data_IF_855288203797
#
_entry.id   IF_855288203797
#
_cell.length_a   1.000
_cell.length_b   1.000
_cell.length_c   1.000
_cell.angle_alpha   90.00
_cell.angle_beta   90.00
_cell.angle_gamma   90.00
#
_symmetry.space_group_name_H-M   'P 1'
#
loop_
_entity.id
_entity.type
_entity.pdbx_description
1 polymer ?
#
# COMPACT_ATOMS: atom_id res chain seq x y z
N UNK A 1 9.13 35.14 -15.82
CA UNK A 1 9.18 33.69 -15.61
C UNK A 1 9.04 33.59 -13.84
N UNK A 2 8.48 33.57 -13.68
CA UNK A 2 8.06 33.01 -12.04
C UNK A 2 8.51 31.99 -11.43
N UNK A 3 9.76 31.76 -10.97
CA UNK A 3 10.18 30.60 -10.31
C UNK A 3 9.12 29.92 -8.79
N UNK A 4 8.74 28.89 -9.52
CA UNK A 4 7.72 28.48 -8.38
C UNK A 4 8.00 28.55 -6.76
N UNK A 5 7.63 29.59 -6.22
CA UNK A 5 8.05 28.98 -4.95
C UNK A 5 8.05 27.51 -4.21
N UNK A 6 9.33 27.46 -3.73
CA UNK A 6 9.70 25.85 -3.49
C UNK A 6 8.91 25.88 -2.22
N UNK A 7 8.42 24.19 -1.91
CA UNK A 7 7.58 23.79 -0.66
C UNK A 7 8.24 24.30 0.76
N UNK A 8 7.58 24.36 1.23
CA UNK A 8 8.14 24.27 2.62
C UNK A 8 8.69 22.74 3.34
N UNK A 9 10.04 22.88 4.00
CA UNK A 9 10.35 21.87 3.75
C UNK A 9 10.44 21.40 5.34
N UNK A 10 8.73 20.72 5.74
CA UNK A 10 8.72 21.07 6.83
C UNK A 10 8.55 19.50 7.88
N UNK A 11 8.58 18.35 7.11
CA UNK A 11 8.79 17.03 8.06
C UNK A 11 10.14 16.91 8.47
N UNK A 12 9.83 15.91 9.32
CA UNK A 12 11.33 15.53 10.12
C UNK A 12 11.15 14.14 9.53
N UNK A 13 12.57 13.53 10.23
CA UNK A 13 12.58 11.68 9.87
C UNK A 13 11.30 10.88 10.51
N UNK A 14 10.79 10.92 11.70
CA UNK A 14 10.18 11.21 12.30
C UNK A 14 8.41 11.07 11.59
N UNK A 15 8.33 12.15 11.30
CA UNK A 15 6.96 12.73 10.27
C UNK A 15 7.10 11.91 8.94
N UNK A 16 7.93 11.70 8.43
CA UNK A 16 8.05 10.91 7.41
C UNK A 16 7.86 9.51 7.85
N UNK A 17 8.14 8.70 8.86
CA UNK A 17 8.05 7.39 8.58
C UNK A 17 7.35 6.87 9.34
N UNK A 18 6.14 7.79 10.16
CA UNK A 18 4.73 7.51 10.41
C UNK A 18 4.37 7.87 9.27
N UNK A 19 4.00 8.80 8.17
CA UNK A 19 3.42 8.92 7.23
C UNK A 19 3.85 7.82 6.42
N UNK A 20 4.77 7.29 6.33
CA UNK A 20 4.83 5.50 5.69
C UNK A 20 4.59 4.65 6.05
N UNK A 21 4.71 4.29 7.61
CA UNK A 21 4.38 3.51 8.30
C UNK A 21 2.64 3.29 8.27
N UNK A 22 1.79 4.37 8.04
CA UNK A 22 0.36 4.74 8.27
C UNK A 22 -0.30 4.22 6.58
N UNK A 23 0.52 4.76 5.44
CA UNK A 23 0.15 4.55 3.99
C UNK A 23 0.14 2.78 3.67
N UNK A 24 1.57 2.22 4.18
CA UNK A 24 1.36 0.90 4.46
C UNK A 24 0.39 0.16 5.14
N UNK A 25 -0.17 0.21 6.48
CA UNK A 25 -0.93 -0.32 7.19
C UNK A 25 -2.53 0.10 6.75
N UNK A 26 -2.79 0.77 6.53
CA UNK A 26 -4.04 1.68 6.76
C UNK A 26 -4.92 1.17 6.03
N UNK A 27 -4.76 0.10 5.07
CA UNK A 27 -5.78 -0.79 4.64
C UNK A 27 -4.83 -2.37 4.26
N UNK A 28 -3.44 -2.54 4.32
CA UNK A 28 -2.93 -3.48 4.35
C UNK A 28 -3.49 -4.71 5.11
N UNK A 29 -2.98 -4.86 6.32
CA UNK A 29 -3.52 -5.95 7.46
C UNK A 29 -4.89 -6.26 7.85
N UNK A 30 -5.36 -5.01 7.77
CA UNK A 30 -6.95 -5.06 8.49
C UNK A 30 -7.51 -5.79 7.05
N UNK A 31 -7.67 -5.53 5.99
CA UNK A 31 -8.54 -6.33 4.81
C UNK A 31 -7.96 -7.19 4.35
N UNK A 32 -6.84 -7.66 4.09
CA UNK A 32 -5.98 -8.53 4.18
C UNK A 32 -5.70 -10.06 4.89
N UNK A 33 -5.80 -9.73 5.62
CA UNK A 33 -5.19 -10.81 6.98
C UNK A 33 -5.86 -12.27 6.39
N UNK A 34 -7.24 -12.20 6.59
CA UNK A 34 -8.20 -13.20 6.50
C UNK A 34 -8.11 -13.63 5.08
N UNK A 35 -7.61 -13.16 3.95
CA UNK A 35 -7.78 -13.59 2.37
C UNK A 35 -6.20 -13.97 2.31
N UNK A 36 -5.33 -13.51 3.07
CA UNK A 36 -4.10 -14.48 2.70
C UNK A 36 -4.06 -15.69 3.59
N UNK A 37 -4.62 -15.58 4.59
CA UNK A 37 -4.60 -16.54 5.45
C UNK A 37 -5.64 -17.82 4.81
N UNK A 38 -6.84 -16.93 3.81
CA UNK A 38 -7.49 -18.29 2.83
C UNK A 38 -6.63 -18.92 1.64
N UNK A 39 -5.62 -17.96 1.55
CA UNK A 39 -4.57 -18.66 0.47
C UNK A 39 -3.52 -19.13 0.93
N UNK A 40 -2.99 -19.21 1.97
CA UNK A 40 -1.60 -19.76 2.66
C UNK A 40 -1.75 -20.28 3.94
N UNK A 41 -2.71 -20.74 4.20
CA UNK A 41 -3.54 -21.08 5.49
C UNK A 41 -2.41 -20.91 6.85
N UNK A 42 -2.19 -21.82 7.54
CA UNK A 42 -0.99 -21.81 8.99
C UNK A 42 0.53 -21.03 8.21
N UNK A 43 0.88 -21.00 7.17
CA UNK A 43 2.24 -20.51 6.44
C UNK A 43 1.60 -18.78 6.22
N UNK A 44 0.52 -18.12 6.58
CA UNK A 44 0.37 -16.67 6.18
C UNK A 44 1.61 -15.95 6.77
N UNK A 45 2.29 -16.22 7.81
CA UNK A 45 3.85 -15.19 8.76
C UNK A 45 4.49 -15.23 7.52
N UNK A 46 4.79 -16.61 6.97
CA UNK A 46 5.70 -16.89 5.86
C UNK A 46 5.39 -16.07 4.54
N UNK A 47 4.06 -16.20 4.08
CA UNK A 47 3.82 -15.01 3.07
C UNK A 47 3.74 -13.76 2.95
N UNK A 48 3.56 -12.95 4.25
CA UNK A 48 3.61 -11.97 4.70
C UNK A 48 5.57 -11.50 4.62
N UNK A 49 6.29 -12.75 5.26
CA UNK A 49 7.74 -12.19 5.30
C UNK A 49 8.28 -12.38 3.48
N UNK A 50 7.77 -13.32 2.68
CA UNK A 50 8.26 -13.16 2.01
C UNK A 50 7.97 -12.14 0.72
N UNK A 51 6.54 -11.81 0.83
CA UNK A 51 5.81 -10.46 0.43
C UNK A 51 7.15 -9.36 0.69
N UNK A 52 7.58 -9.21 2.32
CA UNK A 52 8.50 -8.26 2.84
C UNK A 52 9.80 -7.77 2.04
N UNK A 53 10.31 -9.36 1.70
CA UNK A 53 11.42 -9.62 1.21
C UNK A 53 11.62 -9.08 -0.50
N UNK A 54 10.75 -9.57 -1.00
CA UNK A 54 10.62 -8.52 -2.43
C UNK A 54 10.34 -7.38 -2.43
N UNK A 55 9.81 -7.06 -1.23
CA UNK A 55 9.86 -5.37 -1.50
C UNK A 55 10.35 -4.78 -0.58
N UNK A 56 11.34 -5.09 0.10
CA UNK A 56 12.67 -4.62 0.76
C UNK A 56 13.81 -4.01 -0.79
N UNK A 57 14.09 -4.97 -1.74
CA UNK A 57 14.85 -4.30 -2.76
C UNK A 57 14.35 -3.74 -3.52
N UNK A 58 13.06 -3.48 -3.78
CA UNK A 58 12.35 -2.45 -4.19
C UNK A 58 12.57 -0.96 -3.69
N UNK A 59 12.19 -0.97 -2.39
CA UNK A 59 12.55 0.01 -1.23
C UNK A 59 13.54 0.78 -1.21
N UNK A 60 14.42 -0.33 -1.31
CA UNK A 60 16.19 -0.14 -1.34
C UNK A 60 16.63 0.77 -2.78
N UNK A 61 15.87 0.19 -3.70
CA UNK A 61 16.02 0.97 -5.12
C UNK A 61 15.36 2.43 -5.00
N UNK A 62 14.28 2.57 -4.31
CA UNK A 62 13.46 3.63 -4.07
C UNK A 62 13.99 4.76 -3.23
N UNK A 63 15.05 4.20 -2.14
CA UNK A 63 15.77 4.64 -1.52
C UNK A 63 16.80 5.61 -2.02
N UNK A 64 17.75 4.58 -2.82
CA UNK A 64 18.80 5.82 -3.32
C UNK A 64 18.28 6.71 -4.79
N UNK A 65 17.09 6.37 -5.61
CA UNK A 65 16.49 6.95 -6.63
C UNK A 65 15.72 8.27 -6.03
N UNK A 66 15.64 8.27 -4.73
CA UNK A 66 15.10 9.41 -4.21
C UNK A 66 16.03 10.22 -3.48
N UNK A 67 16.94 9.88 -2.81
CA UNK A 67 18.42 10.70 -2.70
C UNK A 67 18.86 11.12 -4.15
N UNK A 68 18.84 10.83 -5.12
CA UNK A 68 19.38 11.24 -6.25
C UNK A 68 18.82 12.31 -7.37
N UNK A 69 17.52 12.15 -6.80
CA UNK A 69 16.28 12.87 -7.45
C UNK A 69 15.24 13.24 -6.77
N UNK A 70 15.41 14.11 -5.67
CA UNK A 70 14.73 14.45 -4.31
C UNK A 70 13.14 15.46 -4.66
N UNK A 71 12.77 14.83 -6.12
CA UNK A 71 11.48 15.57 -6.38
C UNK A 71 10.60 14.99 -6.11
N UNK A 72 8.82 15.94 -6.24
CA UNK A 72 7.95 14.95 -5.94
C UNK A 72 7.38 14.38 -6.76
N UNK A 73 8.01 14.34 -7.90
CA UNK A 73 6.81 13.64 -9.39
C UNK A 73 7.57 12.28 -9.70
N UNK A 74 7.77 11.27 -8.24
CA UNK A 74 7.56 10.07 -8.27
C UNK A 74 8.63 9.11 -8.96
N UNK A 75 7.99 7.86 -9.52
CA UNK A 75 8.28 7.09 -10.36
C UNK A 75 8.78 7.54 -12.22
N UNK A 76 7.35 7.81 -12.72
CA UNK A 76 7.75 7.93 -14.10
C UNK A 76 8.77 9.02 -13.77
N UNK A 77 9.37 10.37 -13.04
CA UNK A 77 10.32 10.62 -13.16
C UNK A 77 11.59 9.62 -13.04
N UNK A 78 11.60 9.33 -12.31
CA UNK A 78 12.75 8.26 -12.09
C UNK A 78 13.13 7.72 -12.99
N UNK A 79 11.96 7.06 -14.37
CA UNK A 79 11.97 6.15 -15.45
C UNK A 79 12.42 7.32 -16.44
N UNK A 80 11.99 8.57 -17.00
CA UNK A 80 12.26 9.41 -17.74
C UNK A 80 13.49 9.63 -17.57
N UNK A 81 14.38 10.18 -16.47
CA UNK A 81 15.45 10.72 -15.96
C UNK A 81 16.74 9.32 -16.20
N UNK A 82 16.27 7.96 -15.68
CA UNK A 82 16.93 7.18 -16.11
C UNK A 82 16.99 6.45 -17.33
N UNK A 83 16.12 6.20 -17.42
CA UNK A 83 15.48 5.49 -19.01
C UNK A 83 15.90 6.12 -20.19
N UNK A 84 15.74 7.60 -19.84
CA UNK A 84 15.49 8.43 -21.29
C UNK A 84 14.30 8.26 -22.03
N UNK A 85 13.19 7.55 -21.80
CA UNK A 85 11.85 7.58 -22.63
C UNK A 85 10.64 8.07 -21.63
N UNK A 86 10.34 8.84 -22.80
CA UNK A 86 9.17 9.87 -22.55
C UNK A 86 7.82 8.55 -22.68
N UNK A 87 7.97 7.86 -23.41
CA UNK A 87 6.35 7.00 -23.19
C UNK A 87 6.64 6.12 -22.32
N UNK A 88 7.84 5.19 -22.09
CA UNK A 88 7.88 4.17 -20.61
C UNK A 88 7.49 5.10 -19.72
N UNK A 89 8.11 5.98 -19.55
CA UNK A 89 7.53 6.97 -18.14
C UNK A 89 5.59 7.69 -18.00
N UNK A 90 5.46 7.02 -18.94
CA UNK A 90 4.06 7.79 -19.21
C UNK A 90 3.50 6.26 -18.95
N UNK A 91 3.90 5.01 -19.69
CA UNK A 91 3.36 4.00 -19.36
C UNK A 91 2.99 3.55 -17.85
N UNK A 92 4.51 4.01 -17.34
CA UNK A 92 4.28 3.57 -16.15
C UNK A 92 3.37 4.52 -15.24
N UNK A 93 3.22 5.40 -15.20
CA UNK A 93 2.53 6.70 -14.85
C UNK A 93 1.10 6.06 -15.28
N UNK A 94 0.43 5.47 -16.25
CA UNK A 94 -0.85 4.86 -16.39
C UNK A 94 -1.19 3.68 -15.03
N UNK A 95 0.43 3.40 -14.86
CA UNK A 95 0.21 2.15 -14.46
C UNK A 95 -0.30 2.32 -13.19
N UNK A 96 0.74 3.11 -12.40
CA UNK A 96 0.15 3.53 -11.21
C UNK A 96 -1.02 4.11 -11.25
N UNK A 97 -1.70 5.04 -12.07
CA UNK A 97 -2.63 5.48 -11.67
C UNK A 97 -4.35 4.27 -11.70
N UNK A 98 -3.98 3.42 -12.59
CA UNK A 98 -4.54 2.15 -12.64
C UNK A 98 -4.75 1.12 -11.28
N UNK A 99 -3.39 1.24 -11.08
CA UNK A 99 -2.98 0.92 -9.25
C UNK A 99 -3.52 1.24 -8.50
N UNK A 100 -3.42 2.21 -8.59
CA UNK A 100 -3.65 3.40 -7.12
C UNK A 100 -5.32 3.44 -7.09
N UNK A 101 -6.28 3.81 -8.34
CA UNK A 101 -7.85 3.28 -8.11
C UNK A 101 -7.94 1.83 -7.69
N UNK A 102 -7.49 0.62 -8.21
CA UNK A 102 -7.93 -0.68 -7.95
C UNK A 102 -7.40 -0.89 -6.73
N UNK A 103 -6.45 -0.26 -6.40
CA UNK A 103 -6.11 -0.02 -4.55
C UNK A 103 -7.34 0.53 -3.60
N UNK A 104 -7.95 1.58 -4.12
CA UNK A 104 -8.62 2.37 -3.58
C UNK A 104 -10.33 1.82 -3.44
N UNK A 105 -10.30 0.69 -4.54
CA UNK A 105 -11.30 0.07 -4.76
C UNK A 105 -11.01 -1.65 -3.71
N UNK A 106 -10.59 -1.69 -3.61
CA UNK A 106 -9.92 -3.01 -2.39
C UNK A 106 -10.14 -2.57 -1.14
N UNK A 107 -9.51 -1.46 -0.92
CA UNK A 107 -10.08 -1.02 0.71
C UNK A 107 -11.62 -0.45 0.91
N UNK A 108 -12.18 0.22 -0.72
CA UNK A 108 -13.04 0.87 -0.10
C UNK A 108 -14.60 -0.72 0.12
N UNK A 109 -13.89 -1.84 -0.51
CA UNK A 109 -14.38 -3.32 -0.30
C UNK A 109 -14.10 -3.62 1.39
N UNK A 110 -13.19 -3.67 1.86
CA UNK A 110 -12.82 -3.96 3.04
C UNK A 110 -13.56 -2.95 4.45
N UNK A 111 -14.20 -1.88 3.38
CA UNK A 111 -14.55 -1.19 4.61
C UNK A 111 -15.84 -1.62 4.90
N UNK A 112 -16.48 -2.14 4.61
CA UNK A 112 -18.01 -2.80 4.54
C UNK A 112 -17.82 -3.76 5.37
N UNK A 113 -16.88 -4.52 5.96
CA UNK A 113 -16.33 -5.52 6.69
C UNK A 113 -16.06 -4.88 7.86
N UNK A 114 -16.00 -3.32 8.09
CA UNK A 114 -15.99 -3.37 9.69
C UNK A 114 -16.70 -2.00 9.76
N UNK A 115 -17.20 -1.30 8.80
CA UNK A 115 -18.55 -0.45 8.84
C UNK A 115 -20.09 -1.68 9.45
N UNK A 116 -19.37 -2.78 8.80
CA UNK A 116 -21.04 -3.62 9.42
C UNK A 116 -20.78 -3.97 11.28
N UNK A 117 -20.13 -3.44 11.73
CA UNK A 117 -20.66 -3.56 13.31
C UNK A 117 -20.96 -2.40 13.31
N UNK A 118 -21.31 -1.08 12.90
CA UNK A 118 -22.33 -0.24 13.27
C UNK A 118 -23.16 -0.06 12.66
N UNK A 119 -23.40 -0.63 11.03
CA UNK A 119 -24.96 -1.10 10.41
C UNK A 119 -24.42 -1.84 9.88
N UNK A 120 -25.89 -2.40 9.69
CA UNK A 120 -26.23 -3.72 8.83
C UNK A 120 -26.81 -3.14 7.22
N UNK A 121 -26.13 -1.97 6.69
CA UNK A 121 -26.78 -2.02 4.82
C UNK A 121 -26.10 -2.66 4.24
N UNK A 122 -26.42 -2.55 2.89
CA UNK A 122 -25.97 -3.14 1.85
C UNK A 122 -24.59 -3.04 1.57
N UNK A 123 -23.62 -3.62 1.31
CA UNK A 123 -22.62 -3.45 0.98
C UNK A 123 -22.65 -2.23 -0.31
N UNK A 124 -22.98 -2.27 -1.19
CA UNK A 124 -23.05 -1.44 -2.57
C UNK A 124 -23.61 -0.59 -1.76
N UNK A 125 -24.65 0.00 -0.83
CA UNK A 125 -24.87 1.17 -0.36
C UNK A 125 -24.08 1.96 0.13
N UNK A 126 -23.17 1.21 1.46
CA UNK A 126 -22.05 1.44 2.11
C UNK A 126 -20.77 2.41 1.46
N UNK A 127 -20.45 1.48 0.15
CA UNK A 127 -19.26 1.75 -0.74
C UNK A 127 -19.56 3.19 -1.33
N UNK A 128 -21.26 3.03 -2.24
CA UNK A 128 -21.50 4.50 -2.84
C UNK A 128 -21.39 5.54 -1.79
N UNK A 129 -21.99 5.50 -0.71
CA UNK A 129 -22.20 6.73 -0.41
C UNK A 129 -20.54 6.86 0.43
N UNK A 130 -19.93 6.18 0.53
CA UNK A 130 -18.33 6.48 0.84
C UNK A 130 -17.94 7.19 -0.01
N UNK A 131 -18.07 6.31 -1.36
CA UNK A 131 -17.09 7.12 -2.42
C UNK A 131 -17.53 8.33 -2.80
N UNK A 132 -18.95 8.51 -3.03
CA UNK A 132 -19.38 10.09 -2.92
C UNK A 132 -19.33 11.55 -1.97
N UNK A 133 -18.93 10.68 -0.86
CA UNK A 133 -18.46 11.35 0.19
C UNK A 133 -16.95 12.04 0.27
N UNK A 134 -15.93 10.67 -0.14
CA UNK A 134 -14.68 10.95 -0.41
C UNK A 134 -14.47 11.98 -1.46
N UNK A 135 -14.97 11.81 -2.81
CA UNK A 135 -15.21 12.40 -3.97
C UNK A 135 -15.35 13.44 -3.82
N UNK A 136 -16.09 14.13 -2.90
CA UNK A 136 -16.71 14.93 -2.55
C UNK A 136 -15.78 16.00 -1.82
N UNK A 137 -15.09 15.33 -0.96
CA UNK A 137 -13.80 15.84 0.15
C UNK A 137 -12.79 16.47 -0.73
N UNK A 138 -12.39 15.02 -1.65
CA UNK A 138 -11.16 15.64 -2.47
C UNK A 138 -11.74 16.94 -3.61
N UNK A 139 -12.63 16.79 -3.85
CA UNK A 139 -13.35 18.08 -5.08
C UNK A 139 -13.03 19.43 -4.07
N UNK A 140 -13.69 19.44 -2.80
CA UNK A 140 -13.63 20.87 -2.31
C UNK A 140 -11.89 21.05 -2.05
N UNK A 141 -11.03 20.49 -2.15
CA UNK A 141 -9.40 20.92 -2.12
C UNK A 141 -8.88 20.83 -0.53
N UNK A 142 -8.98 19.74 0.11
CA UNK A 142 -9.00 19.68 0.95
C UNK A 142 -7.45 18.96 0.77
N UNK A 143 -6.54 20.08 1.21
CA UNK A 143 -5.06 19.17 1.12
C UNK A 143 -4.98 18.69 2.03
N UNK A 144 -4.83 17.07 2.67
CA UNK A 144 -4.27 16.51 3.62
C UNK A 144 -3.56 16.64 4.54
N UNK A 145 -3.55 16.79 5.91
CA UNK A 145 -2.44 17.41 5.89
C UNK A 145 -1.80 16.24 6.80
N UNK A 146 -0.16 16.39 6.74
CA UNK A 146 0.67 15.30 7.24
C UNK A 146 0.36 14.84 8.50
N UNK A 147 0.35 15.82 9.26
CA UNK A 147 -0.28 16.44 10.68
C UNK A 147 -1.07 15.36 10.93
N UNK A 148 -2.36 14.73 10.18
CA UNK A 148 -3.46 14.16 10.34
C UNK A 148 -3.65 12.77 10.02
N UNK A 149 -2.55 12.43 8.79
CA UNK A 149 -2.07 11.49 8.15
C UNK A 149 -1.70 10.65 9.63
N UNK A 150 -0.33 11.42 10.04
CA UNK A 150 0.51 10.90 11.43
C UNK A 150 -0.52 10.67 12.37
N UNK A 151 -1.31 11.46 12.44
CA UNK A 151 -2.60 11.05 13.88
C UNK A 151 -3.11 9.79 13.60
N UNK A 152 -3.88 9.66 12.28
CA UNK A 152 -4.56 8.31 11.77
C UNK A 152 -3.48 7.29 11.77
N UNK A 153 -2.17 7.06 11.46
CA UNK A 153 -1.41 6.40 11.72
C UNK A 153 -0.99 5.88 13.09
N UNK A 154 -0.81 6.39 14.10
CA UNK A 154 -0.77 6.68 15.20
C UNK A 154 -2.02 5.44 16.05
N UNK A 155 -3.36 6.18 15.78
CA UNK A 155 -4.72 5.40 15.68
C UNK A 155 -4.16 3.87 15.44
N UNK A 156 -3.58 3.79 14.37
CA UNK A 156 -3.69 2.15 13.38
C UNK A 156 -2.54 1.66 14.07
N UNK A 157 -1.63 2.18 14.51
CA UNK A 157 -1.07 1.46 15.25
C UNK A 157 -1.18 0.82 16.30
N UNK A 158 -1.90 1.61 17.26
CA UNK A 158 -2.46 1.33 18.51
C UNK A 158 -3.34 0.03 18.64
N UNK A 159 -4.16 0.49 17.71
CA UNK A 159 -5.28 -0.69 17.14
C UNK A 159 -4.71 -2.16 17.09
N UNK A 160 -3.74 -2.50 16.35
CA UNK A 160 -2.35 -3.20 16.42
C UNK A 160 -2.04 -3.54 17.18
N UNK A 161 -1.24 -3.07 18.32
CA UNK A 161 -0.78 -2.98 19.38
C UNK A 161 -1.41 -3.75 20.58
N UNK A 162 -3.21 -2.92 20.12
CA UNK A 162 -4.25 -3.55 21.16
C UNK A 162 -4.45 -4.75 21.12
N UNK A 163 -4.72 -5.25 19.66
CA UNK A 163 -4.63 -6.68 19.43
C UNK A 163 -3.30 -7.67 19.93
N UNK A 164 -2.26 -7.32 19.88
CA UNK A 164 -0.98 -7.87 20.86
C UNK A 164 -1.12 -8.07 22.10
N UNK A 165 -1.60 -7.29 22.67
CA UNK A 165 -1.99 -7.44 24.06
C UNK A 165 -2.54 -8.02 24.48
N UNK A 166 -4.36 -7.81 24.05
CA UNK A 166 -5.50 -9.09 24.20
C UNK A 166 -5.38 -10.28 24.41
N UNK A 167 -4.60 -11.21 23.11
CA UNK A 167 -4.12 -11.69 22.91
C UNK A 167 -2.87 -12.61 23.11
N UNK A 168 -2.45 -11.55 24.29
CA UNK A 168 -1.32 -12.18 24.78
C UNK A 168 -1.53 -13.01 25.77
N UNK A 169 -3.15 -12.84 26.63
CA UNK A 169 -3.20 -13.60 28.11
C UNK A 169 -3.42 -15.27 27.02
N UNK A 170 -4.01 -15.54 26.36
CA UNK A 170 -4.51 -16.66 25.39
C UNK A 170 -3.02 -17.20 25.52
N UNK A 171 -2.22 -16.49 24.41
CA UNK A 171 -0.89 -17.13 24.25
C UNK A 171 -0.19 -17.86 24.91
N UNK A 172 0.13 -16.62 26.51
CA UNK A 172 0.47 -16.77 27.92
C UNK A 172 -0.03 -18.33 28.34
N UNK A 173 -1.38 -18.83 28.07
CA UNK A 173 -1.90 -20.14 28.94
C UNK A 173 -1.68 -21.08 27.81
N UNK A 174 -2.03 -21.05 26.81
CA UNK A 174 -1.54 -21.92 25.30
C UNK A 174 0.00 -22.26 25.08
N UNK A 175 0.43 -21.56 25.12
CA UNK A 175 1.50 -21.38 24.39
C UNK A 175 1.46 -21.13 22.51
N UNK A 176 2.01 -21.07 22.07
CA UNK A 176 2.63 -20.64 20.71
C UNK A 176 2.91 -22.34 20.64
N UNK A 177 1.89 -22.57 19.24
CA UNK A 177 2.26 -24.08 18.71
C UNK A 177 3.19 -23.97 17.35
N UNK A 178 4.60 -23.41 17.97
CA UNK A 178 5.70 -23.70 16.61
C UNK A 178 5.84 -24.46 16.06
N UNK A 179 5.56 -25.62 15.89
CA UNK A 179 5.42 -27.03 14.71
C UNK A 179 4.04 -26.46 13.65
N UNK A 180 3.34 -25.67 13.85
CA UNK A 180 2.04 -25.61 13.37
C UNK A 180 2.94 -24.50 11.89
N UNK A 181 3.60 -23.95 12.80
CA UNK A 181 4.21 -22.66 12.00
C UNK A 181 5.29 -22.61 11.01
N UNK A 182 6.27 -23.85 11.13
CA UNK A 182 7.36 -23.76 10.78
C UNK A 182 7.35 -24.88 9.20
N UNK A 183 7.39 -24.61 8.26
CA UNK A 183 7.13 -25.36 6.74
C UNK A 183 8.05 -26.39 6.83
N UNK A 184 7.22 -27.47 6.39
CA UNK A 184 7.86 -28.68 5.98
C UNK A 184 8.58 -28.35 4.45
N UNK A 185 8.36 -27.33 4.28
CA UNK A 185 8.95 -27.17 2.80
C UNK A 185 8.64 -28.10 1.70
N UNK A 186 6.98 -28.97 1.57
CA UNK A 186 6.48 -29.74 0.52
C UNK A 186 6.35 -28.14 -1.03
N UNK A 187 6.27 -28.88 -1.75
CA UNK A 187 5.63 -28.08 -2.98
C UNK A 187 4.23 -27.50 -2.65
N UNK A 188 3.47 -27.81 -2.18
CA UNK A 188 2.00 -27.69 -1.61
C UNK A 188 2.20 -26.42 -0.67
N UNK A 189 3.12 -26.50 0.36
CA UNK A 189 3.39 -25.31 0.93
C UNK A 189 4.25 -24.01 0.37
N UNK A 190 4.96 -24.42 -0.56
CA UNK A 190 5.96 -23.39 -1.33
C UNK A 190 4.71 -22.98 -2.16
N UNK A 191 3.69 -23.28 -2.76
CA UNK A 191 2.71 -22.93 -3.66
C UNK A 191 1.55 -21.99 -2.58
N UNK A 192 1.38 -22.60 -1.91
CA UNK A 192 0.58 -21.66 -0.88
C UNK A 192 1.33 -20.53 -0.24
N UNK A 193 2.34 -20.36 -0.05
CA UNK A 193 3.07 -19.23 0.64
C UNK A 193 3.33 -18.67 -0.53
N UNK A 194 3.61 -18.73 -1.86
CA UNK A 194 4.07 -17.71 -2.94
C UNK A 194 2.44 -17.14 -3.30
N UNK A 195 1.55 -18.02 -3.41
CA UNK A 195 -0.15 -17.37 -3.57
C UNK A 195 -0.37 -16.28 -2.32
N UNK A 196 -0.17 -16.57 -0.69
CA UNK A 196 -0.50 -16.05 -0.60
C UNK A 196 1.07 -14.75 -0.15
N UNK A 197 1.94 -14.74 -0.67
CA UNK A 197 2.37 -13.81 -0.76
C UNK A 197 2.30 -12.59 -1.45
N UNK A 198 2.00 -13.38 -2.87
CA UNK A 198 1.09 -12.64 -4.01
C UNK A 198 0.39 -11.67 -3.36
N UNK A 199 -0.29 -12.10 -2.46
CA UNK A 199 -1.80 -11.33 -2.27
C UNK A 199 -1.15 -10.44 -1.48
N UNK A 200 -0.57 -10.82 0.04
CA UNK A 200 0.52 -9.47 1.05
C UNK A 200 1.01 -9.05 0.73
N UNK A 201 1.75 -8.99 -0.99
CA UNK A 201 1.93 -7.90 -1.36
C UNK A 201 1.08 -6.44 -1.46
N UNK A 202 -0.29 -6.45 -1.62
CA UNK A 202 -0.50 -5.26 -1.40
C UNK A 202 -0.63 -4.49 -0.59
N UNK A 203 -0.30 -5.71 0.77
CA UNK A 203 -0.27 -4.83 2.29
C UNK A 203 1.21 -4.20 2.27
N UNK A 204 1.74 -4.02 1.77
CA UNK A 204 3.12 -3.07 1.49
C UNK A 204 3.02 -2.17 0.78
N UNK A 205 2.33 -1.99 -0.23
CA UNK A 205 1.94 -0.97 -1.05
C UNK A 205 1.61 0.39 -0.23
N UNK A 206 2.51 0.96 -0.45
CA UNK A 206 2.29 2.47 0.08
C UNK A 206 3.62 3.14 0.78
N UNK A 207 5.01 2.58 0.61
CA UNK A 207 6.23 3.12 0.84
C UNK A 207 6.40 3.88 -0.01
N UNK A 208 5.84 3.86 -1.51
CA UNK A 208 6.40 4.23 -2.45
C UNK A 208 5.48 6.12 -2.67
N UNK A 209 4.67 6.14 -1.78
CA UNK A 209 3.98 7.38 -1.52
C UNK A 209 4.63 8.88 -0.82
N UNK A 210 5.61 7.79 0.25
CA UNK A 210 7.00 8.80 0.72
C UNK A 210 7.36 9.55 -0.51
N UNK A 211 8.09 9.29 -1.32
CA UNK A 211 8.57 9.76 -2.78
C UNK A 211 7.85 10.76 -2.66
N UNK A 212 6.84 11.00 -2.87
CA UNK A 212 5.83 12.04 -3.64
C UNK A 212 5.78 13.11 -2.23
N UNK A 213 6.56 12.96 -1.33
CA UNK A 213 6.57 14.12 -0.42
C UNK A 213 7.58 14.45 -0.76
N UNK A 214 8.75 14.23 -1.29
CA UNK A 214 10.47 14.87 -1.27
C UNK A 214 10.52 16.11 -0.95
N UNK A 215 10.15 17.25 -1.97
CA UNK A 215 10.19 18.36 -1.42
C UNK A 215 9.94 18.90 0.17
N UNK A 216 8.83 18.38 0.62
CA UNK A 216 8.16 18.76 2.09
C UNK A 216 9.33 17.81 2.78
N UNK A 217 9.82 17.10 2.82
CA UNK A 217 10.88 16.70 4.06
C UNK A 217 12.44 17.44 3.74
N UNK A 218 12.20 17.81 5.28
CA UNK A 218 13.66 18.34 5.94
C UNK A 218 14.59 17.12 5.26
N UNK A 219 16.23 17.84 4.87
CA UNK A 219 16.87 16.79 4.08
C UNK A 219 16.54 15.77 3.36
N UNK A 220 15.74 15.53 2.22
CA UNK A 220 15.58 14.16 1.78
C UNK A 220 16.62 13.34 1.60
N UNK A 221 17.51 13.60 1.12
CA UNK A 221 18.75 12.63 0.72
C UNK A 221 18.73 12.04 1.84
N UNK A 222 18.66 12.13 2.93
CA UNK A 222 19.10 11.29 4.03
C UNK A 222 17.65 10.59 4.71
N UNK A 223 16.91 11.31 5.29
CA UNK A 223 15.42 11.37 6.22
C UNK A 223 14.28 10.58 5.15
N UNK A 224 14.90 10.54 3.91
CA UNK A 224 13.55 9.81 3.08
C UNK A 224 14.09 8.68 2.80
N UNK A 225 15.39 8.50 2.33
CA UNK A 225 15.39 6.96 2.59
C UNK A 225 15.55 6.07 3.59
N UNK A 226 15.82 6.77 4.84
CA UNK A 226 15.87 6.44 6.34
C UNK A 226 14.47 6.23 6.74
N UNK A 227 14.04 6.97 6.50
CA UNK A 227 11.88 6.85 6.37
C UNK A 227 11.71 5.60 5.87
N UNK A 228 11.63 5.07 4.77
CA UNK A 228 11.35 4.57 3.92
C UNK A 228 12.10 2.96 4.78
N UNK A 229 13.39 2.89 4.50
CA UNK A 229 13.34 1.46 5.65
C UNK A 229 13.15 1.44 6.90
N UNK A 230 12.81 1.94 7.81
CA UNK A 230 12.00 2.52 8.96
C UNK A 230 10.34 1.78 8.67
N UNK A 231 9.82 2.31 7.92
CA UNK A 231 8.49 2.15 7.39
C UNK A 231 8.29 0.67 7.09
N UNK A 232 9.06 0.45 5.87
CA UNK A 232 8.81 -1.25 6.12
C UNK A 232 9.37 -2.41 7.08
N UNK A 233 10.69 -1.69 7.42
CA UNK A 233 11.04 -2.90 8.67
C UNK A 233 9.97 -2.90 9.22
N UNK A 234 9.60 -2.15 10.36
CA UNK A 234 8.55 -1.72 11.19
C UNK A 234 6.48 -2.11 10.96
N UNK A 235 6.51 -2.47 9.59
CA UNK A 235 5.24 -2.79 9.34
C UNK A 235 5.85 -4.42 8.98
N UNK A 236 6.67 -4.66 8.24
CA UNK A 236 7.30 -6.43 8.10
C UNK A 236 6.88 -7.14 9.21
N UNK A 237 8.01 -6.03 10.98
CA UNK A 237 7.70 -7.28 11.76
C UNK A 237 6.51 -7.10 12.53
N UNK A 238 5.67 -6.24 12.60
CA UNK A 238 3.93 -5.46 12.68
C UNK A 238 3.48 -7.11 12.18
N UNK A 239 3.30 -7.07 10.51
CA UNK A 239 2.42 -8.26 10.10
C UNK A 239 3.10 -9.18 10.42
N UNK A 240 3.77 -9.78 9.99
CA UNK A 240 4.27 -11.38 11.09
C UNK A 240 3.94 -11.73 12.36
N UNK A 241 3.92 -10.67 13.20
CA UNK A 241 3.53 -10.64 14.93
C UNK A 241 1.97 -10.41 14.43
N UNK A 242 1.36 -9.52 13.66
CA UNK A 242 -0.08 -10.22 13.87
C UNK A 242 -0.52 -11.42 12.86
N UNK A 243 0.09 -11.62 12.21
CA UNK A 243 -0.33 -12.90 11.19
C UNK A 243 -0.29 -14.36 12.33
N UNK A 244 1.03 -14.32 13.39
CA UNK A 244 1.06 -14.77 14.43
C UNK A 244 0.76 -15.06 15.04
N UNK A 245 0.13 -14.20 15.85
CA UNK A 245 -0.98 -14.06 16.87
C UNK A 245 -2.39 -14.18 16.12
N UNK A 246 -3.32 -13.86 15.62
CA UNK A 246 -4.34 -14.55 14.64
C UNK A 246 -4.08 -15.90 14.35
N UNK A 247 -2.98 -16.24 14.15
CA UNK A 247 -3.16 -18.09 13.83
C UNK A 247 -3.50 -18.77 15.28
N UNK A 248 -2.93 -18.39 16.35
CA UNK A 248 -2.52 -18.98 17.38
C UNK A 248 -3.53 -18.66 18.34
N UNK A 249 -4.78 -17.70 18.28
CA UNK A 249 -6.27 -17.35 18.98
C UNK A 249 -7.33 -17.55 18.44
N UNK A 250 -7.47 -17.76 16.80
CA UNK A 250 -8.41 -17.71 15.99
C UNK A 250 -7.86 -19.24 15.38
N UNK A 251 -9.43 -19.93 14.99
CA UNK A 251 -9.83 -21.04 14.36
C UNK A 251 -9.27 -20.27 12.35
N UNK A 252 -8.51 -21.24 12.17
CA UNK A 252 -7.86 -21.06 10.49
C UNK A 252 -9.40 -20.88 9.59
N UNK A 253 -10.20 -21.16 9.31
CA UNK A 253 -11.33 -21.26 9.03
C UNK A 253 -12.82 -19.64 9.25
N UNK A 254 -12.57 -19.46 10.51
CA UNK A 254 -13.31 -18.40 11.13
C UNK A 254 -12.37 -16.94 10.18
N UNK A 255 -10.82 -17.05 10.71
CA UNK A 255 -10.53 -15.89 9.98
C UNK A 255 -10.19 -16.06 8.74
N UNK A 256 -10.16 -16.91 7.72
CA UNK A 256 -9.76 -17.03 6.16
C UNK A 256 -11.45 -16.18 5.75
N UNK A 257 -12.54 -16.62 6.73
CA UNK A 257 -13.74 -16.05 6.12
C UNK A 257 -14.59 -14.60 6.70
N UNK A 258 -13.48 -14.09 7.22
CA UNK A 258 -13.35 -12.66 8.15
C UNK A 258 -13.40 -11.68 6.97
N UNK A 259 -14.48 -10.90 7.21
CA UNK A 259 -14.79 -9.37 6.25
C UNK A 259 -14.10 -8.59 6.92
N UNK A 260 -13.75 -8.46 8.30
CA UNK A 260 -12.79 -7.81 9.43
C UNK A 260 -11.79 -8.62 10.43
N UNK A 261 -11.05 -8.79 10.02
CA UNK A 261 -10.62 -10.05 11.30
C UNK A 261 -9.68 -9.41 12.23
N UNK A 262 -9.81 -7.59 12.35
CA UNK A 262 -9.15 -7.54 13.30
C UNK A 262 -10.21 -7.22 14.37
N UNK A 263 -11.57 -6.97 14.13
CA UNK A 263 -12.62 -7.22 14.82
C UNK A 263 -12.84 -8.19 15.74
N UNK A 264 -12.53 -9.76 14.39
CA UNK A 264 -12.67 -11.07 14.76
C UNK A 264 -11.28 -11.14 16.20
N UNK A 265 -10.52 -10.70 15.87
CA UNK A 265 -9.69 -10.65 17.27
C UNK A 265 -10.01 -10.36 18.32
N UNK A 266 -10.65 -9.11 18.17
CA UNK A 266 -11.46 -8.69 19.88
C UNK A 266 -12.26 -9.38 20.35
N UNK A 267 -13.30 -10.05 19.03
CA UNK A 267 -14.53 -10.82 19.88
C UNK A 267 -14.09 -12.06 20.19
N UNK A 268 -13.00 -12.36 19.97
CA UNK A 268 -12.21 -13.96 20.61
C UNK A 268 -11.71 -13.49 21.65
N UNK A 269 -10.46 -12.76 21.64
CA UNK A 269 -9.29 -12.44 22.88
C UNK A 269 -10.29 -11.07 23.91
N UNK A 270 -10.91 -10.96 23.90
CA UNK A 270 -11.47 -9.51 24.84
C UNK A 270 -12.60 -9.66 25.20
N UNK A 271 -13.65 -8.74 26.21
CA UNK A 271 -15.04 -8.11 26.19
C UNK A 271 -14.32 -6.84 25.94
N UNK A 272 -13.67 -6.26 25.28
CA UNK A 272 -13.84 -4.69 24.61
C UNK A 272 -14.89 -4.67 23.41
N UNK A 273 -15.58 -3.24 23.43
CA UNK A 273 -16.21 -2.60 22.44
C UNK A 273 -15.92 -3.59 21.04
N UNK A 274 -16.48 -4.20 20.48
CA UNK A 274 -16.02 -4.62 19.04
C UNK A 274 -15.85 -3.10 17.82
N UNK A 275 -16.69 -2.24 18.72
CA UNK A 275 -16.90 -0.82 17.73
C UNK A 275 -15.38 -0.31 18.02
N UNK A 276 -14.94 -0.32 18.94
CA UNK A 276 -13.47 0.32 19.03
C UNK A 276 -12.93 0.13 17.77
N UNK A 277 -12.50 -0.92 17.76
CA UNK A 277 -11.75 -1.85 16.37
C UNK A 277 -12.33 -1.27 15.35
N UNK A 278 -13.61 -1.16 15.11
CA UNK A 278 -14.48 -0.82 13.98
C UNK A 278 -14.17 0.36 13.52
N UNK A 279 -14.61 1.30 14.67
CA UNK A 279 -13.85 2.60 13.94
C UNK A 279 -12.51 2.85 13.38
N UNK A 280 -11.45 2.01 14.45
CA UNK A 280 -9.86 2.25 13.63
C UNK A 280 -9.79 2.11 12.89
N UNK A 281 -10.23 0.81 11.81
CA UNK A 281 -10.10 0.25 11.04
C UNK A 281 -11.31 1.34 10.04
N UNK A 282 -12.16 1.66 10.29
CA UNK A 282 -12.95 2.39 9.29
C UNK A 282 -11.93 3.84 9.06
N UNK A 283 -11.68 4.78 10.30
CA UNK A 283 -10.72 5.51 10.06
C UNK A 283 -9.39 5.31 8.82
N UNK A 284 -9.19 4.07 9.38
CA UNK A 284 -7.81 4.13 8.46
C UNK A 284 -8.42 3.64 7.01
N UNK A 285 -8.90 3.29 7.20
CA UNK A 285 -9.29 3.05 5.32
C UNK A 285 -10.58 4.36 4.76
N UNK A 286 -11.14 5.21 5.68
CA UNK A 286 -11.37 5.99 5.19
C UNK A 286 -10.10 7.15 4.60
N UNK A 287 -8.82 7.36 5.18
CA UNK A 287 -7.47 7.88 5.22
C UNK A 287 -7.01 7.02 3.87
N UNK A 288 -7.09 5.97 3.71
CA UNK A 288 -6.04 5.58 2.52
C UNK A 288 -6.93 5.57 1.76
N UNK A 289 -8.04 5.24 1.06
CA UNK A 289 -8.85 5.92 0.42
C UNK A 289 -8.88 7.57 -0.09
N UNK A 290 -9.04 8.50 0.31
CA UNK A 290 -8.63 9.46 0.01
C UNK A 290 -7.47 10.16 -0.08
N UNK A 291 -6.52 9.54 0.19
CA UNK A 291 -5.13 9.70 -0.74
C UNK A 291 -4.84 9.15 -1.77
N UNK A 292 -5.46 7.52 -2.29
CA UNK A 292 -5.22 7.41 -3.23
C UNK A 292 -6.37 8.20 -4.79
N UNK A 293 -7.30 8.50 -4.03
CA UNK A 293 -8.21 9.68 -5.01
C UNK A 293 -7.43 10.71 -5.40
N UNK A 294 -6.59 11.15 -4.14
CA UNK A 294 -5.86 12.47 -4.46
C UNK A 294 -4.75 12.22 -5.20
N UNK A 295 -4.38 11.18 -5.15
CA UNK A 295 -3.03 10.71 -5.43
C UNK A 295 -3.31 10.56 -7.25
N UNK A 296 -4.10 9.70 -7.67
CA UNK A 296 -4.84 9.46 -8.92
C UNK A 296 -4.74 11.08 -9.42
N UNK A 297 -5.35 12.04 -8.82
CA UNK A 297 -5.95 13.12 -9.29
C UNK A 297 -4.75 14.29 -9.68
N UNK A 298 -3.88 14.01 -8.97
CA UNK A 298 -2.69 14.47 -8.65
C UNK A 298 -1.29 14.16 -10.15
N UNK A 299 -1.33 12.99 -9.91
CA UNK A 299 -0.85 12.32 -11.70
C UNK A 299 -1.44 12.38 -12.49
N UNK A 300 -2.73 12.56 -12.93
CA UNK A 300 -3.27 12.20 -13.86
C UNK A 300 -3.01 14.00 -14.29
N UNK A 301 -3.06 14.78 -13.48
CA UNK A 301 -3.31 16.32 -13.80
C UNK A 301 -1.93 16.74 -14.43
N UNK A 302 -0.42 16.28 -13.36
CA UNK A 302 0.72 16.23 -14.22
C UNK A 302 1.00 15.85 -15.05
N UNK A 303 0.27 14.24 -15.83
CA UNK A 303 0.53 13.83 -17.43
C UNK A 303 0.35 14.67 -18.27
N UNK A 304 -1.29 15.31 -17.99
CA UNK A 304 -2.00 16.12 -18.96
C UNK A 304 -1.22 17.48 -18.94
N UNK A 305 -0.60 18.21 -18.33
CA UNK A 305 0.23 19.24 -18.10
C UNK A 305 1.15 19.01 -19.13
N UNK A 306 1.94 17.75 -19.55
CA UNK A 306 2.72 17.42 -19.98
C UNK A 306 2.24 16.77 -21.27
N UNK A 307 1.33 16.77 -21.56
CA UNK A 307 0.66 16.25 -23.09
C UNK A 307 0.73 14.61 -22.86
N UNK A 308 1.02 13.84 -21.68
CA UNK A 308 1.17 12.16 -21.93
C UNK A 308 -0.83 12.19 -21.31
N UNK A 309 -1.40 12.35 -21.11
CA UNK A 309 -3.35 12.27 -20.98
C UNK A 309 -3.91 13.43 -21.50
N UNK A 310 -5.54 13.34 -21.78
CA UNK A 310 -6.39 13.94 -22.23
C UNK A 310 -6.21 15.10 -21.92
N UNK A 311 -6.45 16.36 -23.24
CA UNK A 311 -6.43 17.69 -22.57
C UNK A 311 -7.49 17.82 -21.23
N UNK A 312 -8.46 17.26 -21.11
CA UNK A 312 -9.57 17.80 -20.25
C UNK A 312 -9.34 16.81 -18.90
N UNK A 313 -8.38 16.76 -18.54
CA UNK A 313 -7.93 16.32 -17.15
C UNK A 313 -7.08 17.00 -16.82
N UNK A 314 -6.33 18.38 -17.43
CA UNK A 314 -5.38 19.76 -17.16
C UNK A 314 -6.55 20.14 -15.95
N UNK A 315 -7.57 20.17 -16.59
CA UNK A 315 -8.79 21.51 -16.02
C UNK A 315 -8.67 21.76 -14.20
N UNK A 316 -8.57 22.71 -13.62
CA UNK A 316 -8.39 22.86 -12.54
C UNK A 316 -9.37 23.98 -11.69
N UNK A 317 -10.40 23.91 -10.89
CA UNK A 317 -11.06 24.90 -10.41
C UNK A 317 -10.67 25.89 -10.01
N UNK A 318 -10.61 27.14 -10.51
CA UNK A 318 -10.25 28.23 -9.83
C UNK A 318 -9.96 28.56 -7.93
N UNK A 319 -11.12 28.52 -7.62
CA UNK A 319 -11.34 28.35 -6.32
C UNK A 319 -10.78 27.20 -5.67
N UNK A 320 -10.80 25.92 -5.68
CA UNK A 320 -10.14 24.84 -4.56
C UNK A 320 -8.86 24.17 -5.27
N UNK A 321 -8.66 25.00 -6.46
CA UNK A 321 -6.68 24.54 -6.70
C UNK A 321 -6.98 23.15 -7.25
N UNK A 322 -8.17 22.09 -7.64
CA UNK A 322 -8.32 20.69 -7.64
C UNK A 322 -8.52 20.54 -9.34
N UNK A 323 -8.32 19.65 -10.04
CA UNK A 323 -8.14 19.00 -11.07
C UNK A 323 -9.62 18.04 -11.24
N UNK A 324 -10.87 18.57 -11.14
CA UNK A 324 -12.41 17.99 -10.86
C UNK A 324 -12.52 17.04 -11.83
N UNK A 325 -12.07 17.02 -13.35
CA UNK A 325 -12.46 15.99 -13.79
C UNK A 325 -11.46 14.98 -13.73
N UNK A 326 -10.27 14.73 -13.04
CA UNK A 326 -9.63 14.12 -12.88
C UNK A 326 -9.74 13.52 -11.60
N UNK A 327 -10.55 13.88 -10.35
CA UNK A 327 -10.74 13.42 -9.32
C UNK A 327 -12.56 12.73 -9.30
N UNK A 328 -13.14 13.60 -10.38
CA UNK A 328 -14.54 12.43 -10.86
C UNK A 328 -14.33 11.42 -11.69
N UNK A 329 -13.48 10.87 -12.53
CA UNK A 329 -12.71 10.06 -13.02
C UNK A 329 -12.22 9.04 -11.92
N UNK A 330 -11.44 9.94 -11.30
CA UNK A 330 -10.66 8.71 -10.08
C UNK A 330 -11.95 7.81 -9.26
N UNK A 331 -12.58 9.01 -8.78
CA UNK A 331 -14.36 8.24 -7.87
C UNK A 331 -15.35 7.54 -8.86
N UNK A 332 -15.39 8.01 -9.49
CA UNK A 332 -16.29 6.75 -10.38
C UNK A 332 -15.16 5.75 -11.23
N UNK A 333 -14.30 5.52 -11.37
CA UNK A 333 -13.52 4.25 -11.19
C UNK A 333 -13.08 3.47 -10.39
N UNK A 334 -13.15 4.08 -9.04
CA UNK A 334 -12.68 3.17 -7.91
C UNK A 334 -14.08 2.86 -7.53
N UNK A 335 -15.23 3.38 -7.32
CA UNK A 335 -16.84 2.83 -7.36
C UNK A 335 -17.23 1.55 -8.06
N UNK A 336 -17.25 1.78 -9.21
CA UNK A 336 -17.01 0.56 -10.47
C UNK A 336 -16.24 -0.29 -10.50
N UNK A 337 -15.17 -0.66 -9.89
CA UNK A 337 -14.45 -1.81 -9.38
C UNK A 337 -15.16 -2.14 -8.09
N UNK A 338 -15.00 -1.20 -7.20
CA UNK A 338 -15.17 -1.33 -6.09
C UNK A 338 -16.79 -2.27 -6.04
N UNK A 339 -17.94 -1.68 -6.92
CA UNK A 339 -19.14 -2.56 -7.12
C UNK A 339 -19.27 -4.19 -7.31
N UNK A 340 -18.09 -4.10 -8.81
CA UNK A 340 -18.12 -5.31 -9.58
C UNK A 340 -17.13 -6.31 -9.63
N UNK A 341 -15.95 -5.95 -8.81
CA UNK A 341 -14.79 -6.94 -8.65
C UNK A 341 -14.62 -7.74 -6.98
N UNK A 342 -14.29 -8.47 -6.59
CA UNK A 342 -14.05 -9.05 -5.26
C UNK A 342 -12.99 -8.27 -5.05
N UNK A 343 -12.93 -8.67 -3.55
CA UNK A 343 -11.49 -7.85 -3.04
C UNK A 343 -10.16 -8.50 -3.39
N UNK A 344 -10.69 -9.53 -3.43
CA UNK A 344 -9.03 -10.60 -3.79
C UNK A 344 -8.37 -10.57 -5.30
N UNK A 345 -9.45 -10.48 -6.61
CA UNK A 345 -9.22 -9.88 -7.55
C UNK A 345 -8.43 -8.39 -7.86
N UNK A 346 -9.39 -7.78 -6.83
CA UNK A 346 -8.44 -6.38 -6.91
C UNK A 346 -7.68 -6.49 -6.10
N UNK A 347 -7.31 -6.85 -5.27
CA UNK A 347 -5.81 -7.01 -4.63
C UNK A 347 -4.95 -7.80 -5.48
N UNK A 348 -4.65 -8.76 -6.02
CA UNK A 348 -4.00 -9.38 -7.03
C UNK A 348 -3.58 -8.34 -8.70
N UNK A 349 -4.69 -7.87 -8.64
CA UNK A 349 -4.53 -7.06 -10.18
C UNK A 349 -3.89 -5.54 -9.42
N UNK A 350 -3.70 -4.86 -8.38
CA UNK A 350 -3.09 -4.20 -7.49
C UNK A 350 -1.50 -4.85 -7.48
N UNK A 351 -1.39 -5.38 -7.06
CA UNK A 351 -0.07 -6.63 -6.61
C UNK A 351 0.50 -6.29 -8.01
N UNK A 352 0.00 -6.91 -9.05
CA UNK A 352 0.68 -6.95 -10.28
C UNK A 352 0.86 -5.73 -11.41
N UNK A 353 -0.01 -4.66 -11.51
CA UNK A 353 0.37 -3.24 -11.71
C UNK A 353 1.66 -2.85 -11.00
N UNK A 354 1.85 -2.54 -9.12
CA UNK A 354 2.78 -2.12 -8.70
C UNK A 354 3.48 -2.96 -8.98
N UNK A 355 3.85 -4.50 -8.94
CA UNK A 355 5.42 -5.08 -9.22
C UNK A 355 5.88 -4.90 -10.69
N UNK A 356 4.69 -4.87 -11.87
CA UNK A 356 5.51 -3.49 -12.99
C UNK A 356 5.87 -2.98 -12.80
N UNK A 357 5.38 -1.73 -12.04
CA UNK A 357 5.68 -0.70 -11.79
C UNK A 357 7.47 -0.45 -11.17
N UNK A 358 7.30 -1.70 -10.43
CA UNK A 358 8.68 -1.91 -9.52
C UNK A 358 10.13 -2.65 -10.26
N UNK A 359 9.09 -3.00 -11.46
CA UNK A 359 10.51 -3.70 -12.34
C UNK A 359 11.06 -2.34 -13.14
N UNK A 360 10.66 -1.37 -13.39
CA UNK A 360 10.55 -0.38 -14.06
C UNK A 360 11.79 0.34 -13.39
N UNK A 361 11.17 0.47 -11.88
CA UNK A 361 12.00 1.33 -10.97
C UNK A 361 13.38 0.74 -10.98
N UNK A 362 13.58 -0.64 -10.33
CA UNK A 362 14.66 -1.61 -10.53
C UNK A 362 15.31 -1.38 -11.56
N UNK A 363 15.15 -1.47 -12.75
CA UNK A 363 15.76 -1.18 -14.37
C UNK A 363 16.26 0.04 -14.43
N UNK A 364 15.45 0.98 -13.88
CA UNK A 364 15.59 2.77 -13.70
C UNK A 364 16.83 2.46 -13.34
N UNK A 365 17.05 2.25 -11.87
CA UNK A 365 18.52 2.09 -10.90
C UNK A 365 19.92 1.31 -11.68
N UNK A 366 19.51 0.34 -12.16
CA UNK A 366 20.20 -0.55 -12.79
C UNK A 366 21.11 -0.27 -14.31
N UNK A 367 20.02 0.99 -14.74
CA UNK A 367 20.54 1.54 -15.80
C UNK A 367 21.50 2.61 -15.70
N UNK A 368 20.82 3.58 -14.40
CA UNK A 368 21.89 4.78 -14.05
C UNK A 368 23.00 4.23 -13.48
N UNK A 369 23.04 3.06 -12.77
CA UNK A 369 24.61 2.67 -12.02
C UNK A 369 25.22 2.00 -13.67
N UNK A 370 24.88 1.78 -14.52
CA UNK A 370 25.67 1.23 -15.74
C UNK A 370 26.63 2.50 -16.32
N UNK A 371 25.20 3.42 -16.39
CA UNK A 371 25.68 4.58 -16.98
C UNK A 371 26.86 5.54 -16.54
N UNK A 372 26.97 5.29 -15.09
CA UNK A 372 27.89 6.31 -14.28
C UNK A 372 28.97 5.21 -13.93
N UNK A 373 29.30 3.84 -14.28
CA UNK A 373 30.06 2.74 -13.95
C UNK A 373 30.14 2.18 -12.75
N UNK A 374 29.47 2.82 -11.75
CA UNK A 374 29.43 2.00 -10.55
C UNK A 374 28.82 0.66 -10.72
N UNK A 375 29.79 -0.31 -11.21
CA UNK A 375 29.92 -1.63 -11.16
C UNK A 375 30.07 -2.43 -10.19
N UNK A 376 29.65 -1.92 -8.79
CA UNK A 376 29.90 -2.87 -7.49
C UNK A 376 28.88 -3.73 -7.45
N UNK A 377 29.10 -4.82 -6.71
CA UNK A 377 28.38 -6.19 -6.62
C UNK A 377 27.05 -5.77 -5.70
N UNK A 378 27.02 -5.08 -4.94
CA UNK A 378 25.82 -4.44 -4.41
C UNK A 378 24.95 -3.39 -4.99
N UNK A 379 25.83 -2.58 -5.64
CA UNK A 379 25.30 -1.06 -6.96
C UNK A 379 24.23 -2.26 -8.26
N UNK A 380 24.53 -3.23 -8.37
CA UNK A 380 24.31 -3.88 -9.46
C UNK A 380 23.41 -5.32 -9.43
N UNK A 381 23.49 -5.75 -7.81
CA UNK A 381 23.38 -7.01 -7.48
C UNK A 381 21.72 -7.18 -6.91
N UNK A 382 21.57 -5.47 -6.35
CA UNK A 382 20.21 -4.91 -5.45
C UNK A 382 19.07 -4.93 -6.12
N UNK A 383 19.45 -3.98 -7.57
CA UNK A 383 18.13 -3.56 -8.07
C UNK A 383 18.05 -5.20 -9.36
N UNK A 384 18.92 -5.57 -10.02
CA UNK A 384 19.38 -6.77 -10.29
C UNK A 384 18.57 -7.88 -9.59
N UNK A 385 18.39 -8.07 -8.46
CA UNK A 385 17.49 -8.92 -7.57
C UNK A 385 16.05 -8.61 -7.23
N UNK A 386 15.92 -7.23 -7.45
CA UNK A 386 14.86 -6.96 -6.94
C UNK A 386 13.68 -6.86 -8.54
N UNK A 387 14.30 -6.45 -9.68
CA UNK A 387 14.07 -6.90 -10.79
C UNK A 387 13.61 -8.12 -10.66
N UNK A 388 14.53 -8.97 -11.19
CA UNK A 388 13.73 -10.72 -11.13
C UNK A 388 12.73 -11.03 -10.27
N UNK A 389 13.07 -11.32 -8.99
CA UNK A 389 11.94 -10.85 -7.81
C UNK A 389 10.67 -11.04 -8.74
N UNK A 390 10.57 -9.37 -8.92
CA UNK A 390 9.11 -8.64 -9.15
C UNK A 390 8.88 -9.58 -10.70
N UNK A 391 9.73 -9.49 -11.76
CA UNK A 391 9.41 -10.39 -12.60
C UNK A 391 8.92 -11.83 -12.48
N UNK A 392 9.57 -12.57 -11.43
CA UNK A 392 9.50 -14.24 -11.13
C UNK A 392 7.87 -14.18 -10.25
N UNK A 393 7.24 -13.33 -9.65
CA UNK A 393 6.22 -13.06 -9.25
C UNK A 393 4.90 -13.12 -9.74
N UNK A 394 5.21 -11.78 -11.24
CA UNK A 394 4.10 -11.72 -12.01
C UNK A 394 4.25 -12.90 -13.03
N UNK A 395 5.34 -13.40 -13.18
CA UNK A 395 5.35 -14.76 -14.46
C UNK A 395 4.54 -15.78 -13.06
N UNK A 396 4.90 -16.28 -11.85
CA UNK A 396 3.85 -17.26 -11.43
C UNK A 396 2.79 -17.04 -11.16
N UNK A 397 2.27 -15.58 -10.85
CA UNK A 397 1.05 -15.01 -11.08
C UNK A 397 -0.21 -15.85 -12.45
N UNK A 398 0.74 -15.56 -13.89
CA UNK A 398 0.44 -15.39 -14.97
C UNK A 398 -0.45 -16.86 -14.72
N UNK A 399 1.07 -17.88 -14.65
CA UNK A 399 0.29 -18.93 -14.57
C UNK A 399 -0.48 -19.50 -13.74
N UNK A 400 -0.61 -19.11 -12.37
CA UNK A 400 -1.92 -19.21 -11.88
C UNK A 400 -3.52 -18.89 -12.06
N UNK A 401 -3.32 -17.92 -13.09
CA UNK A 401 -4.61 -17.35 -13.51
C UNK A 401 -5.15 -18.55 -15.06
N UNK A 402 -4.25 -19.31 -15.59
CA UNK A 402 -4.43 -20.30 -16.85
C UNK A 402 -4.49 -21.48 -16.12
#
# INVERSE_FOLDING_TARGET
MDQPTPLLRSLSLLEISFYGIGTIVGAGIYVLLGKVVSESGMMAPWAFLLAAVVVCFSAASYAELSRRFPHSAGEPVYIVESLRSRHLGALVGYALVLGAIISAATITRGFTGYMGVFSHLPDWSMMTTLIIILTAIALWGVKQSVTIAILTTVLELAGLLLIIVISGDDIKQRGIDWSSLIPEFSTTEFTAITSGAFLAFFAFIGFEDMVHMAEEVKNPQTNLPLGIAIAVTVTTLLYATIAIVALQTVPLESLASSPAPMVLLVERNSDLPLQLMGAIGVVAMVNGILLQIIMVSRVLYGMAKRQLAPALLSSVCTATRTPIPATLLAGSLVLAFAIWLPVTTLARATSCLILLVFTFVNLSLLSLHYRERQRGPLQLGLPATGTLLCIGFLVIQIWSWS
#
